data_IF_122518809526
#
_entry.id   IF_122518809526
#
_cell.length_a   1.000
_cell.length_b   1.000
_cell.length_c   1.000
_cell.angle_alpha   90.00
_cell.angle_beta   90.00
_cell.angle_gamma   90.00
#
_symmetry.space_group_name_H-M   'P 1'
#
loop_
_entity.id
_entity.type
_entity.pdbx_description
1 polymer ?
#
# COMPACT_ATOMS: atom_id res chain seq x y z
N UNK A 1 -16.32 -17.51 -5.79
CA UNK A 1 -15.88 -15.91 -5.54
C UNK A 1 -14.02 -16.35 -5.02
N UNK A 2 -13.51 -15.35 -5.78
CA UNK A 2 -11.79 -15.62 -5.49
C UNK A 2 -11.39 -14.52 -5.03
N UNK A 3 -10.19 -15.15 -4.34
CA UNK A 3 -8.75 -14.01 -3.80
C UNK A 3 -7.95 -13.71 -4.84
N UNK A 4 -8.13 -12.29 -5.10
CA UNK A 4 -6.82 -11.99 -5.59
C UNK A 4 -4.97 -11.36 -4.98
N UNK A 5 -4.58 -11.95 -4.92
CA UNK A 5 -3.15 -11.11 -4.50
C UNK A 5 -2.37 -10.35 -4.89
N UNK A 6 -2.49 -9.32 -4.08
CA UNK A 6 -1.86 -7.91 -4.77
C UNK A 6 -0.59 -7.40 -4.31
N UNK A 7 0.42 -7.79 -5.42
CA UNK A 7 1.71 -6.72 -5.19
C UNK A 7 1.74 -5.43 -4.96
N UNK A 8 1.45 -4.62 -3.93
CA UNK A 8 2.02 -3.36 -3.46
C UNK A 8 3.26 -2.90 -3.39
N UNK A 9 3.71 -2.07 -4.69
CA UNK A 9 5.40 -1.88 -4.10
C UNK A 9 4.90 0.15 -4.58
N UNK A 10 4.88 0.99 -3.04
CA UNK A 10 4.48 1.98 -3.50
C UNK A 10 5.66 2.95 -3.93
N UNK A 11 6.67 2.28 -3.91
CA UNK A 11 8.11 3.08 -4.44
C UNK A 11 9.19 2.03 -3.97
N UNK A 12 10.31 1.91 -5.13
CA UNK A 12 11.90 1.35 -4.39
C UNK A 12 12.14 2.54 -4.06
N UNK A 13 13.58 2.24 -2.89
CA UNK A 13 13.95 3.15 -2.47
C UNK A 13 13.59 4.96 -1.39
N UNK A 14 12.58 4.11 -1.23
CA UNK A 14 11.70 4.98 0.07
C UNK A 14 12.42 5.35 1.17
N UNK A 15 12.72 3.46 1.18
CA UNK A 15 13.82 3.94 2.24
C UNK A 15 15.37 3.56 2.28
N UNK A 16 16.23 3.96 3.12
CA UNK A 16 17.58 4.02 3.00
C UNK A 16 17.56 2.52 3.18
N UNK A 17 18.88 1.78 2.36
CA UNK A 17 19.00 0.14 2.65
C UNK A 17 19.67 -0.32 3.94
N UNK A 18 19.97 0.86 5.05
CA UNK A 18 20.73 0.16 6.44
C UNK A 18 18.98 -0.08 7.11
N UNK A 19 18.67 1.48 7.08
CA UNK A 19 17.22 1.79 7.84
C UNK A 19 16.20 0.43 7.34
N UNK A 20 16.49 0.00 5.90
CA UNK A 20 14.81 -1.32 5.60
C UNK A 20 15.55 -2.40 6.12
N UNK A 21 16.55 -2.59 6.30
CA UNK A 21 17.32 -4.31 6.85
C UNK A 21 16.87 -3.99 8.15
N UNK A 22 17.36 -2.67 8.90
CA UNK A 22 17.17 -3.00 10.41
C UNK A 22 15.78 -3.67 10.72
N UNK A 23 14.68 -2.34 10.16
CA UNK A 23 13.43 -2.74 10.04
C UNK A 23 12.44 -3.65 10.22
N UNK A 24 13.50 -4.52 8.90
CA UNK A 24 12.67 -5.67 9.00
C UNK A 24 13.00 -7.04 9.66
N UNK A 25 14.36 -6.59 10.19
CA UNK A 25 14.90 -7.76 10.96
C UNK A 25 14.10 -7.49 12.30
N UNK A 26 13.78 -6.20 13.12
CA UNK A 26 13.31 -6.00 13.99
C UNK A 26 11.84 -5.70 14.15
N UNK A 27 11.50 -6.31 12.82
CA UNK A 27 10.00 -6.09 12.42
C UNK A 27 9.07 -5.12 13.08
N UNK A 28 9.74 -3.43 13.08
CA UNK A 28 9.65 -2.11 12.99
C UNK A 28 8.67 -1.93 11.94
N UNK A 29 7.52 -1.41 12.23
CA UNK A 29 6.83 -1.44 11.40
C UNK A 29 7.01 0.43 10.77
N UNK A 30 6.33 0.21 9.61
CA UNK A 30 6.57 1.65 8.65
C UNK A 30 5.36 2.32 8.74
N UNK A 31 5.59 3.55 8.76
CA UNK A 31 4.25 4.60 8.40
C UNK A 31 4.18 5.15 7.12
N UNK A 32 3.89 5.17 5.75
CA UNK A 32 3.87 6.05 4.56
C UNK A 32 2.35 6.52 4.71
N UNK A 33 3.34 7.93 4.30
CA UNK A 33 2.41 9.00 4.01
C UNK A 33 1.86 9.12 2.75
N UNK A 34 0.15 9.61 2.15
CA UNK A 34 0.69 9.56 0.61
C UNK A 34 -0.35 10.87 0.64
N UNK A 35 -0.81 11.36 -0.25
CA UNK A 35 -1.78 12.15 -0.55
C UNK A 35 -3.23 11.79 -0.87
N UNK A 36 -4.01 12.37 -0.76
CA UNK A 36 -5.08 12.15 -1.12
C UNK A 36 -6.16 12.54 -2.57
N UNK A 37 -4.76 12.81 -3.13
CA UNK A 37 -5.36 13.31 -4.91
C UNK A 37 -5.48 12.23 -5.44
N UNK A 38 -6.21 11.77 -6.84
CA UNK A 38 -5.73 10.98 -7.31
C UNK A 38 -5.35 11.32 -8.48
N UNK A 39 -4.34 10.48 -8.64
CA UNK A 39 -3.59 9.61 -8.20
C UNK A 39 -2.96 9.61 -6.89
N UNK A 40 -3.02 8.81 -5.39
CA UNK A 40 -1.90 9.03 -4.17
C UNK A 40 -0.64 9.23 -4.87
N UNK A 41 0.05 10.34 -4.35
CA UNK A 41 1.44 10.67 -4.44
C UNK A 41 2.27 10.10 -3.00
N UNK A 42 3.33 9.76 -2.90
CA UNK A 42 4.51 9.53 -2.23
C UNK A 42 4.52 10.91 -1.56
N UNK A 43 4.42 10.97 -0.12
CA UNK A 43 4.91 12.29 0.75
C UNK A 43 5.87 12.06 1.67
N UNK A 44 5.73 10.81 2.69
CA UNK A 44 6.57 10.24 3.72
C UNK A 44 6.74 9.08 4.23
N UNK A 45 7.95 8.71 4.61
CA UNK A 45 8.15 6.93 5.51
C UNK A 45 8.81 7.66 6.77
N UNK A 46 8.11 6.99 7.59
CA UNK A 46 8.95 6.80 9.06
C UNK A 46 8.43 5.61 9.85
N UNK A 47 9.24 5.44 10.86
CA UNK A 47 8.82 4.56 12.28
C UNK A 47 8.19 4.80 12.98
N UNK A 48 7.31 5.99 13.16
CA UNK A 48 6.63 6.33 14.04
C UNK A 48 5.38 6.75 13.37
N UNK A 49 4.14 7.00 14.15
CA UNK A 49 2.55 7.52 13.44
C UNK A 49 3.27 8.54 13.54
N UNK A 50 2.42 9.42 11.88
CA UNK A 50 3.08 10.25 11.15
C UNK A 50 1.59 11.40 11.85
N UNK A 51 2.09 13.08 12.14
CA UNK A 51 0.86 13.91 12.14
C UNK A 51 0.49 14.46 10.74
N UNK A 52 -0.71 13.72 10.14
CA UNK A 52 -1.03 13.86 9.33
C UNK A 52 -2.22 15.33 9.06
N UNK A 53 -1.43 16.28 8.02
CA UNK A 53 -1.62 17.61 7.41
C UNK A 53 -3.15 17.11 6.74
N UNK A 54 -3.90 18.05 6.69
CA UNK A 54 -5.28 18.19 5.46
C UNK A 54 -4.41 17.46 4.31
N UNK A 55 -5.72 16.61 3.85
CA UNK A 55 -5.05 16.07 2.15
C UNK A 55 -4.07 15.12 2.08
N UNK A 56 -3.79 14.46 3.44
CA UNK A 56 -3.05 13.30 3.63
C UNK A 56 -3.71 12.31 4.57
N UNK A 57 -3.31 10.72 4.16
CA UNK A 57 -3.22 9.61 4.46
C UNK A 57 -1.80 8.79 4.57
N UNK A 58 -2.54 8.06 5.91
CA UNK A 58 -1.34 6.96 5.97
C UNK A 58 -1.75 5.93 6.08
N UNK A 59 -0.61 4.83 5.73
CA UNK A 59 -0.78 3.82 5.44
C UNK A 59 0.14 2.89 6.45
N UNK A 60 -0.06 2.11 7.11
CA UNK A 60 0.64 0.92 7.83
C UNK A 60 1.54 -0.34 6.73
N UNK A 61 2.81 -0.36 6.82
CA UNK A 61 3.26 -1.25 6.35
C UNK A 61 4.13 -1.72 6.99
N UNK A 62 5.15 -2.90 6.03
CA UNK A 62 6.75 -3.52 6.36
C UNK A 62 7.40 -3.40 5.26
N UNK A 63 9.06 -3.33 6.09
CA UNK A 63 10.07 -3.86 4.95
C UNK A 63 10.11 -4.78 4.51
N UNK A 64 10.78 -5.09 3.78
CA UNK A 64 11.35 -6.35 2.92
C UNK A 64 12.79 -6.20 2.77
N UNK A 65 13.38 -4.94 3.49
CA UNK A 65 15.02 -5.26 3.90
C UNK A 65 15.42 -4.54 2.34
N UNK A 66 14.77 -4.70 1.21
CA UNK A 66 15.69 -4.36 0.13
C UNK A 66 15.00 -2.96 0.19
N UNK A 67 14.56 -1.93 0.70
CA UNK A 67 13.77 -0.40 0.52
C UNK A 67 12.92 -0.74 -0.11
N UNK A 68 11.89 -1.74 -0.31
CA UNK A 68 10.77 -1.95 -0.58
C UNK A 68 9.90 -2.12 1.01
N UNK A 69 8.41 -1.39 0.50
CA UNK A 69 7.43 -1.78 1.66
C UNK A 69 6.44 -2.54 1.41
N UNK A 70 5.99 -3.59 1.83
CA UNK A 70 4.92 -3.91 1.70
C UNK A 70 3.30 -3.96 2.84
N UNK A 71 2.11 -3.70 2.16
CA UNK A 71 1.12 -3.67 2.85
C UNK A 71 0.34 -4.86 3.00
N UNK A 72 0.48 -5.76 4.00
CA UNK A 72 -0.41 -7.13 4.31
C UNK A 72 -1.71 -6.26 4.19
N UNK A 73 -2.22 -5.31 4.68
CA UNK A 73 -3.92 -5.01 4.89
C UNK A 73 -4.45 -4.82 3.25
N UNK A 74 -3.94 -4.54 3.01
CA UNK A 74 -4.45 -4.20 1.22
C UNK A 74 -4.12 -5.17 0.06
N UNK A 75 -2.79 -6.03 0.49
CA UNK A 75 -2.18 -7.49 -0.53
C UNK A 75 -3.31 -8.25 -0.78
N UNK A 76 -4.51 -8.07 -0.44
CA UNK A 76 -5.78 -8.83 -0.84
C UNK A 76 -6.94 -8.25 -1.32
N UNK A 77 -7.82 -8.98 -2.59
CA UNK A 77 -8.82 -8.41 -2.67
C UNK A 77 -10.18 -9.36 -2.94
N UNK A 78 -10.93 -9.62 -2.48
CA UNK A 78 -12.13 -10.32 -2.74
C UNK A 78 -13.03 -9.91 -3.97
N UNK A 79 -13.12 -11.08 -4.68
CA UNK A 79 -13.27 -10.46 -6.13
C UNK A 79 -14.84 -11.55 -6.14
N UNK A 80 -15.74 -10.96 -6.33
CA UNK A 80 -17.38 -11.58 -6.90
C UNK A 80 -17.00 -12.78 -7.97
N UNK A 81 -17.63 -13.43 -7.58
CA UNK A 81 -17.69 -14.68 -9.00
C UNK A 81 -17.91 -13.88 -10.35
N UNK A 82 -17.16 -14.05 -11.16
CA UNK A 82 -17.44 -13.59 -12.96
C UNK A 82 -16.66 -11.95 -12.82
N UNK A 83 -16.12 -11.63 -11.90
CA UNK A 83 -15.20 -10.12 -11.92
C UNK A 83 -14.10 -10.55 -12.21
N UNK A 84 -13.57 -11.80 -11.98
CA UNK A 84 -11.98 -11.97 -12.45
C UNK A 84 -11.51 -11.60 -13.88
N UNK A 85 -12.64 -12.12 -15.06
CA UNK A 85 -12.11 -11.67 -16.37
C UNK A 85 -11.90 -10.15 -17.18
N UNK A 86 -12.11 -9.45 -15.70
CA UNK A 86 -11.98 -7.97 -15.61
C UNK A 86 -10.94 -7.35 -15.21
N UNK A 87 -10.38 -8.08 -14.27
CA UNK A 87 -9.03 -8.00 -13.26
C UNK A 87 -8.04 -8.58 -14.29
N UNK A 88 -8.52 -9.94 -15.08
CA UNK A 88 -7.25 -10.30 -15.84
C UNK A 88 -7.22 -9.90 -16.92
N UNK A 89 -8.56 -8.63 -17.73
CA UNK A 89 -8.43 -8.19 -19.12
C UNK A 89 -7.92 -6.96 -18.80
N UNK A 90 -6.95 -6.76 -17.17
CA UNK A 90 -6.51 -5.63 -16.87
C UNK A 90 -5.56 -5.51 -16.80
N UNK A 91 -4.79 -6.86 -16.54
CA UNK A 91 -2.84 -7.14 -16.89
C UNK A 91 -2.42 -6.79 -17.46
N UNK A 92 -1.10 -6.06 -17.32
CA UNK A 92 -0.82 -5.02 -18.05
C UNK A 92 -0.94 -3.79 -17.91
N UNK A 93 -2.32 -3.10 -17.72
CA UNK A 93 -2.76 -1.88 -17.26
C UNK A 93 -2.19 -1.59 -15.61
N UNK A 94 -2.02 -0.22 -15.55
CA UNK A 94 -1.87 0.34 -14.09
C UNK A 94 -3.32 0.18 -13.55
N UNK A 95 -3.63 -0.62 -12.94
CA UNK A 95 -4.70 -0.62 -11.85
C UNK A 95 -4.89 0.40 -10.30
N UNK A 96 -5.43 1.44 -10.41
CA UNK A 96 -5.56 2.17 -9.25
C UNK A 96 -6.32 1.11 -8.16
N UNK A 97 -5.67 1.25 -6.61
CA UNK A 97 -6.62 0.82 -5.74
C UNK A 97 -7.27 2.24 -4.68
N UNK A 98 -8.32 2.07 -4.40
CA UNK A 98 -9.47 2.49 -3.64
C UNK A 98 -9.35 2.31 -1.96
N UNK A 99 -8.61 2.80 -1.71
CA UNK A 99 -8.45 2.40 -0.38
C UNK A 99 -8.73 3.64 0.82
N UNK A 100 -9.48 2.69 1.88
CA UNK A 100 -10.21 3.23 3.32
C UNK A 100 -8.78 3.75 4.15
N UNK A 101 -8.06 4.28 5.07
CA UNK A 101 -7.52 4.54 6.32
C UNK A 101 -8.18 5.16 7.78
N UNK A 102 -7.67 3.93 8.68
CA UNK A 102 -8.17 4.53 9.83
C UNK A 102 -7.00 5.39 10.61
N UNK A 103 -7.10 6.20 11.49
CA UNK A 103 -6.52 6.94 12.69
C UNK A 103 -4.87 6.32 12.55
N UNK A 104 -5.40 5.00 13.12
CA UNK A 104 -4.03 4.39 13.36
C UNK A 104 -3.51 3.34 12.20
N UNK A 105 -3.23 4.44 10.80
CA UNK A 105 -2.87 4.33 9.46
C UNK A 105 -3.49 2.52 8.86
N UNK A 106 -4.75 2.22 9.37
CA UNK A 106 -4.81 1.05 9.37
C UNK A 106 -5.70 0.96 7.83
N UNK A 107 -5.12 0.38 6.98
CA UNK A 107 -6.13 0.04 5.48
C UNK A 107 -7.21 -0.90 5.25
N UNK A 108 -7.67 -0.73 4.81
CA UNK A 108 -9.12 -1.04 4.06
C UNK A 108 -8.92 -1.31 2.63
N UNK A 109 -8.47 -1.98 1.74
CA UNK A 109 -9.06 -1.88 0.10
C UNK A 109 -10.58 -1.98 0.10
N UNK A 110 -11.15 -1.15 -0.88
CA UNK A 110 -12.72 -1.20 -0.98
C UNK A 110 -12.82 -1.49 -2.64
N UNK A 111 -11.97 -1.65 -3.29
CA UNK A 111 -12.12 -1.89 -4.88
C UNK A 111 -10.83 -1.48 -5.69
N UNK A 112 -10.65 -2.21 -6.65
CA UNK A 112 -9.61 -2.12 -8.20
C UNK A 112 -10.40 -0.77 -8.72
N UNK A 113 -9.60 -0.38 -9.55
CA UNK A 113 -10.73 0.76 -10.78
C UNK A 113 -9.18 0.61 -11.70
N UNK A 114 -9.60 0.58 -13.09
CA UNK A 114 -8.30 0.77 -13.97
C UNK A 114 -8.40 2.24 -14.13
N UNK A 115 -6.43 2.69 -14.27
CA UNK A 115 -6.23 4.05 -14.31
C UNK A 115 -6.71 4.87 -15.38
#
# INVERSE_FOLDING_TARGET
>A
GDYVILGYTLAQNILPADRAREAARKFTPVYVTVSTERPARFVAVGFEPPQLKPDQACILGRSRGQGSVDFPQVAQYFVPEGTGRAIESARGKDLLAKVATSDNCRALLLGLEAR
#
